data_IF_730136170785
#
_entry.id   IF_730136170785
#
_cell.length_a   1.000
_cell.length_b   1.000
_cell.length_c   1.000
_cell.angle_alpha   90.00
_cell.angle_beta   90.00
_cell.angle_gamma   90.00
#
_symmetry.space_group_name_H-M   'P 1'
#
loop_
_entity.id
_entity.type
_entity.pdbx_description
1 polymer ?
#
# COMPACT_ATOMS: atom_id res chain seq x y z
N UNK A 1 12.72 -10.10 13.65
CA UNK A 1 11.96 -9.19 14.23
C UNK A 1 12.39 -8.43 15.47
N UNK A 2 12.74 -8.41 16.01
CA UNK A 2 13.20 -7.57 17.61
C UNK A 2 14.39 -6.12 17.25
N UNK A 3 15.03 -6.38 16.22
CA UNK A 3 15.97 -5.22 15.52
C UNK A 3 14.99 -4.30 14.62
N UNK A 4 13.93 -4.65 14.06
CA UNK A 4 12.88 -3.95 13.29
C UNK A 4 12.02 -3.23 14.10
N UNK A 5 11.80 -4.04 15.24
CA UNK A 5 10.82 -3.46 16.16
C UNK A 5 11.80 -2.17 16.73
N UNK A 6 12.12 -2.11 17.27
CA UNK A 6 13.37 -1.30 17.67
C UNK A 6 13.64 -0.37 16.80
N UNK A 7 13.92 -0.40 15.90
CA UNK A 7 14.00 0.91 14.82
C UNK A 7 12.39 1.03 14.49
N UNK A 8 11.21 0.56 14.49
CA UNK A 8 10.02 1.41 14.44
C UNK A 8 9.92 2.16 15.88
N UNK A 9 10.18 1.96 16.55
CA UNK A 9 10.41 2.21 17.96
C UNK A 9 10.91 4.19 18.08
N UNK A 10 12.15 3.54 17.46
CA UNK A 10 12.93 4.67 17.71
C UNK A 10 12.45 6.01 16.54
N UNK A 11 11.80 5.42 15.39
CA UNK A 11 11.31 6.17 14.39
C UNK A 11 10.02 6.97 14.78
N UNK A 12 8.95 6.19 15.85
CA UNK A 12 7.72 6.89 16.14
C UNK A 12 8.04 7.49 17.31
N UNK A 13 9.24 7.46 18.47
CA UNK A 13 9.34 8.23 19.38
C UNK A 13 8.52 7.70 20.47
N UNK A 14 8.21 6.11 20.79
CA UNK A 14 7.45 5.11 21.61
C UNK A 14 8.29 3.92 22.24
N UNK A 15 7.75 3.80 23.21
CA UNK A 15 8.84 2.66 24.16
C UNK A 15 8.94 1.43 23.03
N UNK A 16 9.61 0.39 22.84
CA UNK A 16 9.63 -0.45 22.21
C UNK A 16 8.49 -1.66 22.26
N UNK A 17 7.90 -1.86 23.43
CA UNK A 17 6.66 -2.75 23.99
C UNK A 17 5.54 -1.91 23.05
N UNK A 18 5.23 -1.07 22.86
CA UNK A 18 4.29 -0.69 22.04
C UNK A 18 4.49 -1.20 20.02
N UNK A 19 2.37 -1.57 20.61
CA UNK A 19 1.80 -2.41 19.89
C UNK A 19 2.72 -1.76 17.94
N UNK A 20 2.99 -2.79 17.15
CA UNK A 20 3.55 -2.49 15.98
C UNK A 20 2.34 -1.21 15.20
N UNK A 21 0.87 -1.81 15.47
CA UNK A 21 -0.20 -0.97 15.22
C UNK A 21 -0.27 0.73 15.67
N UNK A 22 0.51 0.48 16.93
CA UNK A 22 0.48 1.73 17.59
C UNK A 22 1.59 3.01 17.18
N UNK A 23 3.19 1.92 16.94
CA UNK A 23 3.95 2.76 16.65
C UNK A 23 3.76 3.02 15.03
N UNK A 24 2.75 2.07 13.95
CA UNK A 24 2.75 2.61 12.70
C UNK A 24 1.90 4.11 12.43
N UNK A 25 0.86 3.93 13.46
CA UNK A 25 -0.24 5.02 13.33
C UNK A 25 0.92 6.70 13.99
N UNK A 26 1.57 6.23 15.33
CA UNK A 26 2.24 7.17 15.46
C UNK A 26 3.50 8.07 14.05
N UNK A 27 3.82 7.13 13.73
CA UNK A 27 5.32 7.39 11.78
C UNK A 27 4.37 8.17 11.56
N UNK A 28 3.19 7.92 11.09
CA UNK A 28 2.08 8.29 10.05
C UNK A 28 1.32 10.03 10.27
N UNK A 29 0.91 9.97 11.65
CA UNK A 29 0.13 10.95 12.29
C UNK A 29 1.21 11.61 13.31
N UNK A 30 2.46 11.76 13.30
CA UNK A 30 3.03 12.26 14.72
C UNK A 30 2.59 12.83 15.62
N UNK A 31 1.51 11.84 16.46
CA UNK A 31 1.00 12.21 17.53
C UNK A 31 -0.19 12.91 17.34
N UNK A 32 -0.80 13.14 16.59
CA UNK A 32 -2.31 13.79 16.20
C UNK A 32 -3.44 12.69 16.43
N UNK A 33 -4.27 12.67 17.58
CA UNK A 33 -4.99 12.50 17.89
C UNK A 33 -6.36 11.90 16.82
N UNK A 34 -7.10 13.10 16.35
CA UNK A 34 -8.19 13.17 16.06
C UNK A 34 -7.83 12.62 14.71
N UNK A 35 -7.50 11.41 14.06
CA UNK A 35 -6.79 11.16 13.07
C UNK A 35 -8.12 10.91 12.04
N UNK A 36 -9.54 11.04 12.52
CA UNK A 36 -10.70 10.41 11.74
C UNK A 36 -10.66 12.02 11.10
N UNK A 37 -10.67 13.16 11.18
CA UNK A 37 -10.91 14.42 10.63
C UNK A 37 -9.85 14.87 9.59
N UNK A 38 -8.89 13.93 9.27
CA UNK A 38 -8.12 13.78 8.55
C UNK A 38 -8.18 12.88 6.97
N UNK A 39 -8.82 11.66 7.45
CA UNK A 39 -8.80 10.47 6.16
C UNK A 39 -9.83 10.96 5.38
N UNK A 40 -9.75 10.70 4.13
CA UNK A 40 -10.10 10.74 3.14
C UNK A 40 -10.83 9.92 2.26
N UNK A 41 -12.09 9.69 1.65
CA UNK A 41 -12.69 9.00 0.80
C UNK A 41 -13.14 9.41 -0.48
N UNK A 42 -12.87 8.88 -1.35
CA UNK A 42 -13.15 9.21 -2.65
C UNK A 42 -14.02 7.85 -3.19
N UNK A 43 -15.32 8.31 -4.05
CA UNK A 43 -16.00 7.51 -4.69
C UNK A 43 -15.10 7.30 -5.78
N UNK A 44 -14.07 5.83 -5.94
CA UNK A 44 -13.72 5.21 -7.03
C UNK A 44 -14.49 5.40 -8.14
N UNK A 45 -15.81 5.65 -8.79
CA UNK A 45 -16.84 5.90 -10.01
C UNK A 45 -16.10 7.00 -10.58
N UNK A 46 -15.77 8.09 -9.81
CA UNK A 46 -15.24 8.92 -10.40
C UNK A 46 -13.83 8.81 -11.00
N UNK A 47 -13.09 8.12 -10.33
CA UNK A 47 -11.81 7.71 -11.23
C UNK A 47 -11.68 6.24 -12.08
N UNK A 48 -13.05 5.69 -12.00
CA UNK A 48 -13.48 4.19 -13.26
C UNK A 48 -14.94 4.43 -12.81
N UNK A 49 -15.09 4.92 -14.29
CA UNK A 49 -16.49 5.47 -14.59
C UNK A 49 -17.20 4.27 -15.00
N UNK A 50 -18.09 3.55 -14.27
CA UNK A 50 -19.20 2.37 -13.93
C UNK A 50 -18.58 1.64 -13.49
N UNK A 51 -17.90 1.81 -12.51
CA UNK A 51 -17.57 0.94 -10.82
C UNK A 51 -18.61 1.10 -10.28
N UNK A 52 -19.32 0.02 -9.36
CA UNK A 52 -20.63 0.06 -8.57
C UNK A 52 -19.90 -1.20 -7.44
N UNK A 53 -20.85 -0.08 -6.27
CA UNK A 53 -20.40 -1.15 -5.06
C UNK A 53 -22.19 -1.38 -4.58
N UNK A 54 -22.69 -2.81 -4.79
CA UNK A 54 -23.84 -2.66 -3.96
C UNK A 54 -24.40 -4.27 -3.76
N UNK A 55 -24.84 -4.23 -2.54
CA UNK A 55 -25.44 -5.46 -2.21
C UNK A 55 -23.68 -6.64 -1.51
N UNK A 56 -22.80 -5.46 -1.30
CA UNK A 56 -21.73 -6.40 -0.68
C UNK A 56 -20.80 -6.69 -1.75
N UNK A 57 -20.73 -6.50 -3.21
CA UNK A 57 -20.68 -6.19 -4.39
C UNK A 57 -19.93 -5.32 -4.80
N UNK A 58 -18.61 -5.64 -5.76
CA UNK A 58 -18.08 -4.81 -6.49
C UNK A 58 -17.86 -5.01 -7.70
N UNK A 59 -18.39 -4.30 -8.80
CA UNK A 59 -18.20 -5.07 -10.04
C UNK A 59 -18.17 -3.77 -10.91
N UNK A 60 -17.16 -3.72 -12.34
CA UNK A 60 -16.34 -2.83 -12.69
C UNK A 60 -16.18 -3.37 -14.88
N UNK A 61 -16.82 -3.01 -15.58
CA UNK A 61 -16.77 -3.31 -17.06
C UNK A 61 -17.00 -4.75 -17.27
N UNK A 62 -18.14 -4.83 -16.53
CA UNK A 62 -18.88 -6.65 -16.76
C UNK A 62 -17.74 -7.29 -15.87
N UNK A 63 -17.32 -7.49 -14.90
CA UNK A 63 -16.56 -8.01 -14.58
C UNK A 63 -16.83 -7.83 -12.74
N UNK A 64 -16.99 -9.06 -12.05
CA UNK A 64 -16.48 -9.09 -10.52
C UNK A 64 -15.31 -8.93 -9.79
N UNK A 65 -15.12 -7.95 -8.63
CA UNK A 65 -13.55 -7.60 -8.31
C UNK A 65 -14.17 -7.99 -6.91
N UNK A 66 -12.87 -8.56 -6.58
CA UNK A 66 -13.05 -9.45 -4.66
C UNK A 66 -12.84 -8.36 -4.03
N UNK A 67 -12.84 -8.39 -2.72
CA UNK A 67 -12.70 -7.36 -1.67
C UNK A 67 -11.07 -7.29 -1.19
N UNK A 68 -10.20 -8.08 -1.76
CA UNK A 68 -8.91 -8.01 -1.55
C UNK A 68 -7.91 -7.86 -3.05
N UNK A 69 -8.78 -8.02 -3.78
CA UNK A 69 -7.89 -7.70 -5.47
C UNK A 69 -9.02 -8.69 -6.45
N UNK A 70 -8.13 -8.24 -7.72
CA UNK A 70 -8.49 -8.56 -9.07
C UNK A 70 -7.96 -10.43 -8.76
N UNK A 71 -8.61 -11.04 -9.41
CA UNK A 71 -8.37 -12.27 -9.77
C UNK A 71 -8.82 -12.50 -11.30
N UNK A 72 -8.04 -13.14 -12.44
CA UNK A 72 -8.40 -13.55 -13.43
C UNK A 72 -7.70 -14.72 -14.02
N UNK A 73 -8.19 -15.90 -14.77
CA UNK A 73 -7.43 -16.94 -15.19
C UNK A 73 -8.01 -17.22 -16.51
N UNK A 74 -7.44 -17.16 -17.98
CA UNK A 74 -7.52 -17.86 -18.91
C UNK A 74 -7.09 -19.08 -19.09
N UNK A 75 -8.08 -20.06 -18.90
CA UNK A 75 -7.80 -21.24 -19.41
C UNK A 75 -7.21 -21.85 -20.73
N UNK A 76 -6.25 -23.13 -20.73
CA UNK A 76 -5.29 -23.15 -21.70
C UNK A 76 -4.15 -23.32 -21.65
N UNK A 77 -3.55 -24.08 -22.60
CA UNK A 77 -1.88 -24.06 -22.61
C UNK A 77 -1.31 -22.38 -23.16
N UNK A 78 -0.30 -21.96 -22.40
CA UNK A 78 0.40 -20.80 -22.84
C UNK A 78 1.63 -21.14 -23.20
N UNK A 79 2.34 -20.07 -24.07
CA UNK A 79 3.26 -19.64 -24.26
C UNK A 79 4.43 -18.78 -23.89
N UNK A 80 5.46 -18.45 -24.12
CA UNK A 80 6.33 -17.30 -23.85
C UNK A 80 5.33 -16.43 -23.23
N UNK A 81 5.02 -16.16 -21.94
CA UNK A 81 4.20 -15.69 -20.95
C UNK A 81 6.04 -14.62 -20.57
N UNK A 82 5.42 -13.80 -20.52
CA UNK A 82 5.84 -12.77 -19.47
C UNK A 82 5.27 -12.47 -18.08
N UNK A 83 5.67 -12.48 -17.07
CA UNK A 83 5.74 -11.96 -15.71
C UNK A 83 5.59 -10.64 -15.29
N UNK A 84 4.54 -10.07 -14.70
CA UNK A 84 5.16 -8.12 -14.47
C UNK A 84 4.10 -7.99 -13.19
N UNK A 85 4.93 -7.61 -12.39
CA UNK A 85 4.57 -7.30 -11.67
C UNK A 85 4.23 -5.87 -11.09
N UNK A 86 3.09 -5.21 -10.30
CA UNK A 86 3.11 -3.78 -10.23
C UNK A 86 3.53 -3.62 -8.56
N UNK A 87 4.59 -2.62 -8.68
CA UNK A 87 5.56 -2.12 -7.64
C UNK A 87 4.39 -0.95 -6.97
N UNK A 88 4.70 -1.77 -5.74
CA UNK A 88 4.07 -0.78 -4.75
C UNK A 88 2.41 -0.42 -4.54
N UNK A 89 1.93 -1.56 -4.82
CA UNK A 89 0.79 -1.29 -5.79
C UNK A 89 -0.51 -0.38 -4.39
N UNK A 90 -0.30 -1.01 -3.39
CA UNK A 90 -1.19 -0.65 -1.85
C UNK A 90 -0.75 0.89 -1.76
N UNK A 91 0.87 0.85 -1.16
CA UNK A 91 0.94 2.14 -0.77
C UNK A 91 1.01 3.08 -2.36
N UNK A 92 0.65 2.93 -3.21
CA UNK A 92 0.85 3.72 -4.45
C UNK A 92 -0.98 4.12 -4.54
N UNK A 93 -1.67 3.04 -4.23
CA UNK A 93 -3.20 3.89 -3.84
C UNK A 93 -3.51 4.63 -3.13
N UNK A 94 -2.81 4.56 -1.55
CA UNK A 94 -2.87 5.41 -0.52
C UNK A 94 -2.39 6.64 -0.82
N UNK A 95 -1.46 6.79 -1.48
CA UNK A 95 -0.86 8.01 -2.13
C UNK A 95 -2.07 8.91 -3.68
N UNK A 96 -2.70 8.44 -3.77
CA UNK A 96 -3.18 8.77 -4.71
C UNK A 96 -4.53 9.15 -4.50
N UNK A 97 -4.62 8.49 -3.33
CA UNK A 97 -6.00 8.81 -2.71
C UNK A 97 -5.92 9.80 -1.51
N UNK A 98 -4.77 9.95 -1.14
CA UNK A 98 -4.30 11.04 -0.69
C UNK A 98 -5.06 10.91 0.77
N UNK A 99 -5.02 9.42 1.45
CA UNK A 99 -5.88 8.82 2.10
C UNK A 99 -5.81 9.41 3.60
N UNK A 100 -4.75 9.44 4.20
CA UNK A 100 -4.67 10.55 5.37
C UNK A 100 -4.61 11.86 5.23
N UNK A 101 -5.01 12.63 4.14
CA UNK A 101 -5.20 14.11 3.60
C UNK A 101 -3.76 14.72 4.44
N UNK A 102 -3.27 15.31 4.66
CA UNK A 102 -2.01 15.91 4.82
C UNK A 102 -0.47 15.42 5.02
N UNK A 103 -1.48 13.97 6.26
CA UNK A 103 -0.38 13.03 6.46
C UNK A 103 -0.10 12.17 5.32
N UNK A 104 -0.46 12.05 4.27
CA UNK A 104 0.19 11.42 3.69
C UNK A 104 1.16 11.51 3.22
N UNK A 105 1.55 12.55 3.20
CA UNK A 105 3.27 13.09 2.55
C UNK A 105 4.49 12.07 3.83
N UNK A 106 3.72 11.77 5.05
CA UNK A 106 4.89 11.36 5.95
C UNK A 106 4.80 9.48 5.71
N UNK A 107 3.86 9.03 5.11
CA UNK A 107 3.78 7.76 4.41
C UNK A 107 4.20 7.51 2.65
N UNK A 108 4.28 8.97 2.10
CA UNK A 108 5.06 8.38 0.87
C UNK A 108 6.44 8.39 1.27
N UNK A 109 7.20 8.86 2.34
CA UNK A 109 8.31 9.38 2.78
C UNK A 109 8.79 7.52 3.05
N UNK A 110 7.97 6.81 3.98
CA UNK A 110 8.11 5.45 4.06
C UNK A 110 8.38 5.09 2.82
N UNK A 111 7.49 5.11 2.24
CA UNK A 111 7.70 4.50 0.83
C UNK A 111 8.69 4.64 -0.12
N UNK A 112 9.01 5.82 0.01
CA UNK A 112 10.24 6.19 -1.14
C UNK A 112 11.61 6.02 -0.20
N UNK A 113 11.45 5.95 1.19
CA UNK A 113 12.46 5.02 1.84
C UNK A 113 12.85 3.96 1.83
N UNK A 114 11.74 3.04 1.23
CA UNK A 114 12.11 1.87 1.17
C UNK A 114 12.52 1.15 0.01
N UNK A 115 12.27 2.18 -1.31
CA UNK A 115 12.61 2.00 -2.64
C UNK A 115 14.05 2.27 -2.43
N UNK A 116 14.35 3.42 -1.61
CA UNK A 116 15.80 4.52 -1.66
C UNK A 116 16.88 3.15 -1.54
N UNK A 117 16.67 2.63 0.04
CA UNK A 117 17.06 1.94 0.22
C UNK A 117 17.82 0.55 -0.24
N UNK A 118 16.68 -0.39 -0.83
CA UNK A 118 16.99 -1.56 -2.21
C UNK A 118 17.43 -1.13 -3.22
N UNK A 119 17.35 0.24 -3.83
CA UNK A 119 18.54 0.53 -5.23
C UNK A 119 20.10 1.02 -4.53
N UNK A 120 19.95 1.17 -2.99
CA UNK A 120 21.79 1.51 -2.36
C UNK A 120 21.63 2.94 -2.52
N UNK A 121 20.33 3.74 -2.75
CA UNK A 121 20.78 5.19 -3.18
C UNK A 121 20.71 5.59 -1.53
N UNK A 122 21.26 5.78 -0.67
CA UNK A 122 21.77 5.75 0.99
C UNK A 122 22.17 7.13 1.21
N UNK A 123 22.50 8.20 -0.07
CA UNK A 123 22.82 9.41 0.66
C UNK A 123 21.14 10.24 0.94
N UNK A 124 20.37 9.88 -0.61
CA UNK A 124 18.95 10.46 -0.19
C UNK A 124 18.22 9.82 0.55
N UNK A 125 18.76 8.70 1.09
CA UNK A 125 17.71 8.10 2.15
C UNK A 125 18.21 8.56 3.56
N UNK A 126 19.58 9.36 3.52
CA UNK A 126 19.87 10.06 5.16
C UNK A 126 18.68 11.35 5.14
N UNK A 127 18.59 11.99 4.00
CA UNK A 127 17.53 12.63 4.44
C UNK A 127 15.50 12.73 4.30
N UNK A 128 15.32 11.58 4.39
CA UNK A 128 14.32 11.15 4.67
C UNK A 128 13.91 11.19 6.07
N UNK A 129 12.71 11.34 6.46
CA UNK A 129 11.77 11.57 7.83
C UNK A 129 12.76 12.29 8.27
N UNK A 130 13.44 13.48 8.07
CA UNK A 130 14.25 14.40 8.90
C UNK A 130 15.04 14.12 9.21
N UNK A 131 15.87 13.06 8.20
CA UNK A 131 17.30 12.33 8.74
C UNK A 131 16.97 11.37 9.88
N UNK A 132 16.02 10.60 10.55
CA UNK A 132 15.49 9.75 11.55
C UNK A 132 16.01 8.36 10.97
N UNK A 133 16.55 8.10 9.56
CA UNK A 133 17.02 6.56 8.75
C UNK A 133 18.83 7.37 9.59
N UNK A 134 19.07 7.93 9.19
CA UNK A 134 20.57 8.01 9.06
C UNK A 134 21.31 6.88 10.22
N UNK A 135 20.82 7.07 11.35
CA UNK A 135 21.60 6.15 12.21
C UNK A 135 21.82 4.34 12.03
N UNK A 136 20.81 4.14 10.65
CA UNK A 136 20.77 2.79 10.20
C UNK A 136 21.73 2.32 9.33
N UNK A 137 22.11 3.49 8.53
CA UNK A 137 22.67 3.53 6.95
C UNK A 137 23.81 2.95 6.96
N UNK A 138 24.43 2.78 7.36
CA UNK A 138 26.50 2.64 7.50
C UNK A 138 26.29 1.37 7.41
N UNK A 139 25.77 0.27 7.74
CA UNK A 139 25.90 -1.28 8.79
C UNK A 139 25.09 -1.79 7.74
N UNK A 140 25.32 -2.84 7.30
CA UNK A 140 24.35 -4.09 6.10
C UNK A 140 23.33 -4.65 7.36
N UNK A 141 23.78 -5.25 8.47
CA UNK A 141 22.98 -5.74 8.94
C UNK A 141 21.85 -4.73 9.61
N UNK A 142 22.28 -3.47 9.61
CA UNK A 142 21.34 -2.38 10.55
C UNK A 142 20.60 -2.13 9.01
N UNK A 143 20.95 -2.04 7.71
CA UNK A 143 20.19 -1.84 6.52
C UNK A 143 18.84 -2.43 6.55
N UNK A 144 19.34 -4.25 6.98
CA UNK A 144 18.37 -5.18 6.77
C UNK A 144 17.37 -5.12 7.37
N UNK A 145 17.55 -4.65 8.96
CA UNK A 145 16.39 -4.52 10.08
C UNK A 145 15.73 -3.42 9.43
N UNK A 146 16.37 -2.38 8.92
CA UNK A 146 15.64 -1.26 8.35
C UNK A 146 14.32 -1.78 7.35
N UNK A 147 15.30 -2.06 6.37
CA UNK A 147 14.22 -2.34 4.99
C UNK A 147 13.19 -3.04 5.78
N UNK A 148 13.38 -3.89 6.72
CA UNK A 148 12.29 -5.15 7.31
C UNK A 148 11.43 -4.32 7.84
N UNK A 149 11.92 -3.35 8.82
CA UNK A 149 10.95 -2.58 9.69
C UNK A 149 10.23 -1.56 8.56
N UNK A 150 10.69 -0.92 7.67
CA UNK A 150 9.66 -0.02 6.55
C UNK A 150 8.41 -1.05 5.74
N UNK A 151 8.81 -2.24 5.55
CA UNK A 151 8.08 -2.98 5.17
C UNK A 151 7.06 -3.67 6.09
N UNK A 152 6.93 -3.60 7.23
CA UNK A 152 6.26 -3.60 8.52
C UNK A 152 5.57 -2.50 8.73
N UNK A 153 6.10 -1.38 8.56
CA UNK A 153 4.99 -0.13 8.68
C UNK A 153 4.27 0.20 7.17
N UNK A 154 4.81 0.26 6.54
CA UNK A 154 3.63 -0.01 4.76
C UNK A 154 2.73 -0.95 5.16
N UNK A 155 3.11 -2.58 5.14
CA UNK A 155 1.73 -3.74 5.56
C UNK A 155 1.05 -3.22 6.53
N UNK A 156 1.34 -2.37 7.39
CA UNK A 156 0.64 -2.27 8.88
C UNK A 156 -0.23 -1.20 8.39
N UNK A 157 0.10 -0.06 8.14
CA UNK A 157 -0.89 0.86 7.78
C UNK A 157 -1.99 0.36 6.13
N UNK A 158 -1.67 -0.78 5.44
CA UNK A 158 -2.78 -0.92 4.66
C UNK A 158 -3.67 -1.62 5.57
N UNK A 159 -3.09 -3.20 6.01
CA UNK A 159 -3.96 -3.45 7.33
C UNK A 159 -5.07 -2.82 7.93
N UNK A 160 -4.48 -1.87 7.98
CA UNK A 160 -5.42 -1.30 9.39
C UNK A 160 -6.42 -0.53 8.95
N UNK A 161 -5.89 0.18 7.25
CA UNK A 161 -7.28 1.11 6.65
C UNK A 161 -8.37 -0.17 6.35
N UNK A 162 -7.86 -1.50 6.22
CA UNK A 162 -8.72 -2.32 5.57
C UNK A 162 -9.60 -3.40 6.63
N UNK A 163 -8.78 -2.78 7.79
CA UNK A 163 -9.63 -3.97 9.07
C UNK A 163 -10.92 -3.24 9.78
N UNK A 164 -12.07 -4.96 9.86
CA UNK A 164 -13.17 -4.57 9.93
C UNK A 164 -13.02 -3.81 11.72
N UNK A 165 -12.06 -3.70 12.32
CA UNK A 165 -12.14 -2.53 13.67
C UNK A 165 -11.81 -1.45 13.67
N UNK A 166 -12.54 -0.68 14.74
CA UNK A 166 -11.74 0.29 14.84
C UNK A 166 -10.69 0.68 15.21
N UNK A 167 -9.91 1.38 14.51
CA UNK A 167 -8.50 1.96 14.69
C UNK A 167 -8.46 3.55 14.11
N UNK A 168 -7.26 3.80 14.55
CA UNK A 168 -7.34 5.14 14.00
C UNK A 168 -6.81 5.53 12.69
N UNK A 169 -6.94 4.61 11.42
CA UNK A 169 -6.56 4.71 10.06
C UNK A 169 -7.60 3.94 9.46
N UNK A 170 -8.42 3.29 10.27
CA UNK A 170 -10.13 3.61 9.42
C UNK A 170 -11.28 4.36 9.12
N UNK A 171 -11.56 4.08 7.97
CA UNK A 171 -12.74 5.30 8.10
C UNK A 171 -13.97 4.15 7.88
N UNK A 172 -15.22 4.75 8.79
CA UNK A 172 -15.81 3.75 8.90
C UNK A 172 -16.86 4.01 7.28
N UNK A 173 -16.90 5.14 6.42
CA UNK A 173 -16.80 5.37 5.20
C UNK A 173 -16.49 3.88 3.90
N UNK A 174 -15.17 3.38 4.02
CA UNK A 174 -14.83 2.66 3.14
C UNK A 174 -15.23 1.42 3.63
N UNK A 175 -16.49 1.24 3.42
CA UNK A 175 -16.53 -0.29 3.10
C UNK A 175 -16.94 -1.23 1.90
N UNK A 176 -16.12 -0.88 1.03
CA UNK A 176 -15.85 -1.61 -0.17
C UNK A 176 -14.21 -2.01 -0.28
N UNK A 177 -12.87 -1.53 0.60
CA UNK A 177 -11.35 -1.57 0.53
C UNK A 177 -11.35 -0.68 -0.22
N UNK A 178 -11.21 0.58 -0.25
CA UNK A 178 -10.71 1.77 -1.54
C UNK A 178 -9.57 1.57 -1.90
N UNK A 179 -8.32 0.76 -1.05
CA UNK A 179 -7.07 0.87 -0.90
C UNK A 179 -6.74 -0.23 -2.25
N UNK A 180 -7.23 -1.15 -1.92
CA UNK A 180 -7.58 -3.17 -2.40
C UNK A 180 -8.17 -2.58 -3.63
N UNK A 181 -9.35 -1.67 -3.70
CA UNK A 181 -10.23 -1.63 -5.13
C UNK A 181 -9.43 -1.31 -5.71
N UNK A 182 -8.92 0.24 -5.64
CA UNK A 182 -8.16 0.95 -6.89
C UNK A 182 -7.40 0.50 -7.51
N UNK A 183 -6.55 -0.68 -6.85
CA UNK A 183 -5.49 -1.19 -7.69
C UNK A 183 -6.28 -2.35 -8.54
N UNK A 184 -7.48 -3.22 -7.98
CA UNK A 184 -7.79 -4.28 -8.60
C UNK A 184 -8.54 -3.48 -9.72
N UNK A 185 -9.47 -2.52 -10.02
CA UNK A 185 -9.89 -1.73 -10.91
C UNK A 185 -8.60 -1.17 -11.92
N UNK A 186 -7.77 -1.04 -11.41
CA UNK A 186 -6.59 -0.62 -12.67
C UNK A 186 -6.19 -1.84 -12.93
N UNK A 187 -6.35 -2.92 -12.65
CA UNK A 187 -6.18 -4.29 -13.13
C UNK A 187 -6.78 -4.11 -13.94
N UNK A 188 -8.02 -4.45 -14.09
CA UNK A 188 -9.10 -4.69 -15.01
C UNK A 188 -9.16 -3.82 -15.98
N UNK A 189 -8.54 -2.44 -15.87
CA UNK A 189 -8.03 -1.81 -17.22
C UNK A 189 -6.78 -2.10 -17.48
N UNK A 190 -6.22 -2.85 -16.65
CA UNK A 190 -4.58 -2.88 -17.87
C UNK A 190 -4.67 -4.56 -18.52
N UNK A 191 -5.76 -5.25 -17.92
CA UNK A 191 -6.18 -6.60 -19.06
C UNK A 191 -6.83 -6.32 -19.83
N UNK A 192 -7.79 -5.31 -19.93
CA UNK A 192 -8.52 -4.85 -21.11
C UNK A 192 -7.20 -4.05 -22.31
N UNK A 193 -6.57 -2.93 -21.48
CA UNK A 193 -5.60 -1.96 -22.39
C UNK A 193 -4.52 -3.16 -23.06
N UNK A 194 -4.27 -4.29 -22.30
CA UNK A 194 -3.22 -5.81 -22.86
C UNK A 194 -3.67 -6.39 -24.06
N UNK A 195 -5.23 -6.48 -23.45
CA UNK A 195 -6.15 -7.34 -25.02
C UNK A 195 -6.23 -6.43 -26.22
N UNK A 196 -6.77 -5.44 -26.06
CA UNK A 196 -6.80 -4.47 -26.70
C UNK A 196 -5.82 -4.25 -27.75
N UNK A 197 -3.94 -4.56 -27.38
CA UNK A 197 -3.06 -4.66 -28.24
C UNK A 197 -3.17 -5.60 -28.76
N UNK A 198 -3.43 -6.37 -28.94
CA UNK A 198 -3.62 -8.42 -29.22
C UNK A 198 -2.69 -9.52 -28.50
N UNK A 199 -2.51 -8.75 -27.52
CA UNK A 199 -1.99 -9.95 -26.55
C UNK A 199 -2.98 -10.87 -25.81
N UNK A 200 -2.56 -11.87 -25.30
CA UNK A 200 -3.60 -12.68 -24.39
C UNK A 200 -2.87 -12.19 -22.89
N UNK A 201 -4.06 -12.33 -22.28
CA UNK A 201 -3.95 -11.97 -20.39
C UNK A 201 -3.74 -13.87 -20.39
N UNK A 202 -2.69 -14.49 -19.61
CA UNK A 202 -3.03 -15.79 -19.36
C UNK A 202 -3.63 -15.76 -17.53
N UNK A 203 -3.43 -14.79 -16.33
CA UNK A 203 -3.21 -14.92 -15.41
C UNK A 203 -3.44 -13.61 -14.47
N UNK A 204 -4.11 -12.98 -13.61
CA UNK A 204 -3.89 -11.72 -13.01
C UNK A 204 -4.39 -12.69 -11.53
N UNK A 205 -3.38 -12.30 -10.66
CA UNK A 205 -3.50 -12.16 -9.45
C UNK A 205 -2.99 -11.20 -8.48
N UNK A 206 -4.22 -10.72 -7.71
CA UNK A 206 -3.94 -8.92 -7.17
C UNK A 206 -2.92 -8.34 -7.99
N UNK A 207 -1.56 -7.77 -7.94
CA UNK A 207 -0.52 -7.01 -8.15
C UNK A 207 0.28 -7.98 -9.25
N UNK A 208 -0.32 -8.73 -9.65
CA UNK A 208 0.44 -9.83 -11.00
C UNK A 208 -0.07 -9.75 -12.58
N UNK A 209 -0.08 -9.65 -13.24
CA UNK A 209 -0.07 -9.75 -14.88
C UNK A 209 0.89 -10.77 -15.88
N UNK A 210 0.33 -11.72 -16.27
CA UNK A 210 0.95 -12.88 -16.66
C UNK A 210 0.61 -12.79 -18.67
#
# INVERSE_FOLDING_TARGET
>A
GGEARQILAAIAGLPVNSSTNKLTTQIIFQGQRDTQKYLQYTDLSEMFPGYKYEYGKSTYRGEEVGEGGYVYAEPGYHENVALLDIASMHPTSIENLQLFGPYTKRYSELKKARILIKHKELDEARKILNGALAPYLDDDSNLDALAYALKIALNSTYGLTAAKFDNPLRDPRNVDNIVAKRGALFMVDLKHFVQEKGYTVAHIKTDSIK
#
